data_IF_777074330367
#
_entry.id   IF_777074330367
#
_cell.length_a   1.000
_cell.length_b   1.000
_cell.length_c   1.000
_cell.angle_alpha   90.00
_cell.angle_beta   90.00
_cell.angle_gamma   90.00
#
_symmetry.space_group_name_H-M   'P 1'
#
loop_
_entity.id
_entity.type
_entity.pdbx_description
1 polymer ?
#
# COMPACT_ATOMS: atom_id res chain seq x y z
N UNK A 1 -11.95 -25.75 -28.85
CA UNK A 1 -11.68 -24.93 -28.11
C UNK A 1 -11.52 -24.55 -26.70
N UNK A 2 -10.93 -24.19 -26.37
CA UNK A 2 -10.57 -24.53 -25.31
C UNK A 2 -10.85 -23.33 -25.11
N UNK A 3 -11.37 -23.02 -24.26
CA UNK A 3 -12.04 -22.18 -23.52
C UNK A 3 -11.20 -21.13 -23.16
N UNK A 4 -11.19 -20.07 -23.23
CA UNK A 4 -10.20 -19.62 -22.82
C UNK A 4 -10.66 -19.12 -21.57
N UNK A 5 -9.22 -19.10 -20.79
CA UNK A 5 -9.59 -18.62 -18.89
C UNK A 5 -9.30 -16.89 -19.09
N UNK A 6 -9.93 -16.35 -19.02
CA UNK A 6 -9.62 -15.00 -19.08
C UNK A 6 -8.06 -14.67 -18.20
N UNK A 7 -7.18 -14.08 -18.90
CA UNK A 7 -6.11 -14.04 -18.68
C UNK A 7 -5.85 -12.30 -17.56
N UNK A 8 -5.23 -12.16 -16.85
CA UNK A 8 -5.03 -10.89 -15.94
C UNK A 8 -4.78 -9.86 -16.66
N UNK A 9 -5.00 -8.66 -16.69
CA UNK A 9 -4.11 -7.47 -17.71
C UNK A 9 -2.80 -7.44 -16.72
N UNK A 10 -2.12 -7.15 -17.93
CA UNK A 10 -0.70 -6.70 -18.12
C UNK A 10 -0.04 -6.53 -16.17
N UNK A 11 -1.13 -5.41 -16.07
CA UNK A 11 -0.85 -4.51 -14.95
C UNK A 11 -1.07 -5.21 -13.32
N UNK A 12 -1.80 -6.12 -14.09
CA UNK A 12 -2.11 -7.10 -12.00
C UNK A 12 -1.28 -7.50 -11.51
N UNK A 13 -0.47 -8.50 -12.15
CA UNK A 13 0.59 -8.99 -11.02
C UNK A 13 1.19 -8.02 -10.83
N UNK A 14 1.85 -7.25 -11.69
CA UNK A 14 2.98 -6.23 -10.53
C UNK A 14 2.46 -5.47 -9.30
N UNK A 15 0.71 -5.03 -9.83
CA UNK A 15 0.29 -4.47 -8.72
C UNK A 15 0.28 -5.58 -7.17
N UNK A 16 0.09 -6.48 -8.16
CA UNK A 16 -0.19 -7.24 -6.14
C UNK A 16 1.01 -7.65 -6.10
N UNK A 17 1.95 -7.81 -6.20
CA UNK A 17 3.53 -7.59 -6.44
C UNK A 17 3.49 -5.90 -5.08
N UNK A 18 3.58 -5.31 -5.79
CA UNK A 18 3.39 -3.93 -4.29
C UNK A 18 2.60 -4.19 -3.58
N UNK A 19 1.16 -5.11 -3.49
CA UNK A 19 1.20 -5.31 -2.30
C UNK A 19 1.58 -6.58 -1.60
N UNK A 20 2.03 -7.25 -1.96
CA UNK A 20 2.33 -8.27 -1.10
C UNK A 20 3.79 -8.08 -0.08
N UNK A 21 4.08 -6.94 -0.10
CA UNK A 21 5.06 -7.13 1.06
C UNK A 21 4.09 -6.25 1.95
N UNK A 22 4.18 -7.01 3.69
CA UNK A 22 3.52 -6.11 4.84
C UNK A 22 3.95 -4.65 5.33
N UNK A 23 5.00 -4.50 4.91
CA UNK A 23 5.65 -3.07 4.84
C UNK A 23 5.14 -1.81 4.02
N UNK A 24 5.17 -2.61 3.03
CA UNK A 24 4.49 -0.94 1.55
C UNK A 24 3.15 -0.85 1.94
N UNK A 25 2.58 -2.68 2.46
CA UNK A 25 0.92 -2.50 2.74
C UNK A 25 0.96 -1.10 3.94
N UNK A 26 1.72 -1.68 5.39
CA UNK A 26 1.87 -0.51 6.21
C UNK A 26 1.97 0.90 6.32
N UNK A 27 3.12 1.29 4.84
CA UNK A 27 3.40 2.40 4.56
C UNK A 27 2.28 3.07 3.87
N UNK A 28 1.74 2.24 2.83
CA UNK A 28 0.71 2.70 2.07
C UNK A 28 -0.71 3.51 2.91
N UNK A 29 -1.19 2.21 4.12
CA UNK A 29 -2.37 2.16 4.85
C UNK A 29 -2.12 3.67 5.46
N UNK A 30 -0.96 4.04 5.86
CA UNK A 30 -0.40 5.27 6.95
C UNK A 30 -0.94 6.62 6.00
N UNK A 31 -0.77 6.65 4.66
CA UNK A 31 -1.16 7.75 3.86
C UNK A 31 -2.82 7.86 3.76
N UNK A 32 -3.48 7.22 4.02
CA UNK A 32 -4.81 6.97 3.38
C UNK A 32 -5.52 8.27 3.92
N UNK A 33 -6.53 8.71 3.48
CA UNK A 33 -7.64 10.03 4.14
C UNK A 33 -6.51 11.16 3.64
N UNK A 34 -5.85 11.37 2.57
CA UNK A 34 -4.99 12.58 2.11
C UNK A 34 -3.84 12.60 3.00
N UNK A 35 -3.39 11.81 3.59
CA UNK A 35 -1.77 12.49 4.99
C UNK A 35 -0.88 12.61 3.94
N UNK A 36 0.23 13.40 4.89
CA UNK A 36 1.52 13.15 3.66
C UNK A 36 2.21 13.08 5.27
N UNK A 37 3.37 12.13 4.92
CA UNK A 37 4.12 11.84 5.83
C UNK A 37 5.69 11.94 5.18
N UNK A 38 6.61 12.01 6.42
CA UNK A 38 8.26 12.28 5.59
C UNK A 38 8.58 10.71 5.70
N UNK A 39 9.56 10.30 4.92
CA UNK A 39 9.84 8.86 5.04
C UNK A 39 10.30 7.96 6.24
N UNK A 40 10.83 8.96 6.65
CA UNK A 40 11.28 8.56 7.98
C UNK A 40 10.09 8.22 8.93
N UNK A 41 8.81 8.73 9.30
CA UNK A 41 7.88 8.52 9.93
C UNK A 41 7.31 7.22 9.43
N UNK A 42 7.40 7.31 7.75
CA UNK A 42 7.07 5.83 7.13
C UNK A 42 7.75 4.85 7.67
N UNK A 43 9.06 5.13 7.82
CA UNK A 43 9.96 3.74 8.20
C UNK A 43 9.38 3.31 9.68
N UNK A 44 9.62 4.44 10.84
CA UNK A 44 8.46 3.77 11.95
C UNK A 44 7.40 3.45 12.03
N UNK A 45 7.01 3.73 10.91
CA UNK A 45 5.30 3.30 10.57
C UNK A 45 5.54 1.32 10.60
N UNK A 46 6.03 1.63 9.47
CA UNK A 46 6.36 0.02 9.30
C UNK A 46 7.48 -0.94 10.02
N UNK A 47 8.43 0.19 10.83
CA UNK A 47 8.99 -0.83 11.34
C UNK A 47 10.34 -1.58 10.84
N UNK A 48 10.82 -0.68 9.70
CA UNK A 48 12.06 -1.15 9.17
C UNK A 48 12.95 0.03 9.21
N UNK A 49 14.00 -0.26 8.78
CA UNK A 49 15.13 0.48 8.29
C UNK A 49 14.77 1.60 7.55
N UNK A 50 15.26 2.81 7.71
CA UNK A 50 14.89 4.13 6.49
C UNK A 50 15.65 3.77 5.23
N UNK A 51 16.73 2.87 4.75
CA UNK A 51 16.80 2.53 3.95
C UNK A 51 16.15 1.65 3.16
N UNK A 52 15.62 0.37 3.69
CA UNK A 52 14.67 -0.49 3.21
C UNK A 52 13.27 0.48 3.10
N UNK A 53 13.11 1.75 4.10
CA UNK A 53 11.72 2.49 3.83
C UNK A 53 12.23 3.11 2.48
N UNK A 54 13.29 3.58 1.96
CA UNK A 54 13.27 4.50 0.89
C UNK A 54 13.53 3.42 -0.15
N UNK A 55 13.62 2.32 -0.34
CA UNK A 55 13.64 1.61 -1.59
C UNK A 55 11.98 1.31 -1.89
N UNK A 56 11.27 0.58 -0.75
CA UNK A 56 10.08 0.64 -0.63
C UNK A 56 9.68 1.97 -1.74
N UNK A 57 9.64 2.75 -1.03
CA UNK A 57 8.60 4.18 -1.18
C UNK A 57 9.19 4.98 -3.04
N UNK A 58 10.26 4.40 -3.39
CA UNK A 58 11.04 4.42 -4.73
C UNK A 58 10.09 3.70 -5.52
N UNK A 59 10.36 2.28 -5.38
CA UNK A 59 8.89 1.71 -6.19
C UNK A 59 7.99 1.83 -6.10
N UNK A 60 7.09 2.51 -5.18
CA UNK A 60 5.92 3.06 -5.36
C UNK A 60 5.26 4.29 -5.56
N UNK A 61 6.78 5.00 -5.76
CA UNK A 61 6.39 7.03 -6.42
C UNK A 61 6.81 6.03 -8.04
N UNK A 62 7.40 5.42 -8.40
CA UNK A 62 8.01 4.89 -9.65
C UNK A 62 6.50 4.37 -10.33
N UNK A 63 5.67 3.60 -9.68
CA UNK A 63 4.27 3.12 -10.01
C UNK A 63 3.49 4.02 -10.23
N UNK A 64 3.89 5.42 -9.51
CA UNK A 64 2.79 6.28 -10.27
C UNK A 64 1.27 6.04 -8.46
N UNK A 65 1.98 5.35 -7.27
CA UNK A 65 1.14 5.69 -6.61
C UNK A 65 0.82 6.45 -5.41
N UNK A 66 2.48 7.07 -4.80
CA UNK A 66 2.86 8.16 -4.36
C UNK A 66 3.46 9.17 -5.30
N UNK A 67 2.88 10.44 -4.49
CA UNK A 67 4.02 11.37 -4.99
C UNK A 67 4.74 11.89 -4.19
N UNK A 68 5.62 12.55 -4.54
CA UNK A 68 6.32 13.87 -3.45
C UNK A 68 6.16 14.55 -3.49
N UNK A 69 5.94 15.37 -2.29
CA UNK A 69 5.64 17.01 -2.71
C UNK A 69 6.87 17.28 -1.67
N UNK A 70 7.27 18.83 -1.72
CA UNK A 70 8.55 19.39 -1.28
C UNK A 70 7.89 21.02 -0.77
N UNK A 71 7.79 20.56 0.93
CA UNK A 71 7.68 22.46 1.12
C UNK A 71 9.24 22.79 2.09
N UNK A 72 9.85 23.45 1.27
CA UNK A 72 11.20 24.42 2.24
C UNK A 72 12.00 23.32 2.28
N UNK A 73 12.16 22.37 3.19
CA UNK A 73 13.35 21.92 2.76
C UNK A 73 12.58 20.05 3.45
N UNK A 74 11.11 20.25 3.71
CA UNK A 74 11.20 19.21 4.32
C UNK A 74 10.11 18.09 2.62
N UNK A 75 10.29 17.14 3.04
CA UNK A 75 9.58 16.49 1.41
C UNK A 75 8.72 15.31 2.43
N UNK A 76 7.22 14.96 1.48
CA UNK A 76 6.64 14.44 2.23
C UNK A 76 6.15 13.62 1.09
N UNK A 77 5.71 12.20 1.64
CA UNK A 77 4.81 11.15 0.13
C UNK A 77 3.24 11.19 0.21
N UNK A 78 2.69 11.36 -0.48
CA UNK A 78 1.30 11.08 -0.17
C UNK A 78 0.85 10.02 -1.26
N UNK A 79 -0.59 9.82 -1.02
CA UNK A 79 -0.83 8.88 -2.14
C UNK A 79 -1.89 9.65 -3.10
N UNK A 80 -1.19 9.10 -4.18
CA UNK A 80 -1.90 9.95 -5.37
C UNK A 80 -2.53 9.39 -6.56
N UNK A 81 -2.39 8.05 -6.38
CA UNK A 81 -3.78 7.10 -7.55
C UNK A 81 -4.78 7.23 -6.82
N UNK A 82 -5.87 7.07 -7.39
CA UNK A 82 -7.36 7.21 -6.47
C UNK A 82 -7.66 5.76 -6.31
N UNK A 83 -7.30 5.09 -6.90
CA UNK A 83 -7.65 3.14 -7.25
C UNK A 83 -7.13 2.45 -6.06
N UNK A 84 -6.08 2.97 -5.13
CA UNK A 84 -5.04 2.46 -4.43
C UNK A 84 -5.95 2.40 -2.76
N UNK A 85 -6.52 3.79 -2.87
CA UNK A 85 -6.80 3.75 -1.30
C UNK A 85 -8.41 3.12 -1.43
N UNK A 86 -8.99 2.62 -2.99
CA UNK A 86 -10.04 1.48 -2.52
C UNK A 86 -9.62 0.41 -2.63
N UNK A 87 -8.96 0.24 -3.31
CA UNK A 87 -7.87 -1.64 -3.13
C UNK A 87 -7.44 -1.83 -2.01
N UNK A 88 -6.88 -0.47 -1.22
CA UNK A 88 -6.68 -0.78 0.16
C UNK A 88 -7.54 -0.87 0.99
N UNK A 89 -8.81 -0.70 0.85
CA UNK A 89 -10.00 -1.06 1.90
C UNK A 89 -10.80 -2.17 1.26
N UNK A 90 -10.83 -2.35 0.02
CA UNK A 90 -11.35 -3.50 -0.43
C UNK A 90 -10.79 -4.70 -0.07
N UNK A 91 -8.91 -4.50 0.32
CA UNK A 91 -8.72 -5.61 0.87
C UNK A 91 -8.71 -5.65 2.31
N UNK A 92 -9.28 -4.95 2.95
CA UNK A 92 -9.36 -4.78 4.28
C UNK A 92 -10.80 -5.20 4.73
N UNK A 93 -11.23 -4.81 3.95
CA UNK A 93 -12.95 -5.98 4.31
C UNK A 93 -12.70 -7.66 3.56
N UNK A 94 -11.94 -7.58 2.79
CA UNK A 94 -11.98 -9.40 2.48
C UNK A 94 -11.36 -10.03 3.94
N UNK A 95 -9.98 -9.13 4.21
CA UNK A 95 -9.39 -10.13 5.19
C UNK A 95 -10.15 -9.77 6.22
N UNK A 96 -10.93 -8.77 7.06
CA UNK A 96 -11.74 -8.65 7.72
C UNK A 96 -12.74 -9.90 7.81
N UNK A 97 -12.99 -10.16 6.48
CA UNK A 97 -14.39 -11.25 6.13
C UNK A 97 -13.50 -12.83 6.86
N UNK A 98 -12.63 -12.91 6.21
CA UNK A 98 -11.80 -14.20 6.30
C UNK A 98 -10.94 -14.40 7.90
N UNK A 99 -10.89 -13.06 8.44
CA UNK A 99 -10.47 -13.69 9.91
C UNK A 99 -11.36 -14.02 10.54
N UNK A 100 -11.12 -15.26 11.32
CA UNK A 100 -12.37 -15.80 12.31
C UNK A 100 -12.64 -14.67 13.74
N UNK A 101 -13.44 -14.83 13.90
CA UNK A 101 -13.86 -14.08 14.20
C UNK A 101 -13.91 -14.27 16.01
N UNK A 102 -12.35 -14.55 15.90
CA UNK A 102 -11.70 -14.77 17.04
C UNK A 102 -12.30 -13.62 18.03
N UNK A 103 -12.72 -12.29 17.42
CA UNK A 103 -12.93 -11.35 18.04
C UNK A 103 -14.12 -11.57 18.71
N UNK A 104 -14.74 -12.69 18.46
CA UNK A 104 -16.19 -12.67 18.72
C UNK A 104 -15.83 -13.90 20.25
N UNK A 105 -15.11 -14.23 20.05
CA UNK A 105 -15.23 -14.60 21.19
C UNK A 105 -16.44 -14.39 22.10
N UNK A 106 -16.10 -14.57 22.87
CA UNK A 106 -16.71 -14.43 23.57
C UNK A 106 -16.49 -14.63 24.46
N UNK A 107 -17.11 -14.63 25.59
CA UNK A 107 -17.27 -15.02 26.27
C UNK A 107 -17.82 -14.54 26.25
#
# INVERSE_FOLDING_TARGET
SRRSVPQPDAAVVPTAELLADPSRVAMLWALMDGRRLPAGDLARIACIRPSTASEHLARLVEAGWLGVEQTGRHRYLRLIHPGVAELLEAMAVVGGTTQPSARQVGP
#
